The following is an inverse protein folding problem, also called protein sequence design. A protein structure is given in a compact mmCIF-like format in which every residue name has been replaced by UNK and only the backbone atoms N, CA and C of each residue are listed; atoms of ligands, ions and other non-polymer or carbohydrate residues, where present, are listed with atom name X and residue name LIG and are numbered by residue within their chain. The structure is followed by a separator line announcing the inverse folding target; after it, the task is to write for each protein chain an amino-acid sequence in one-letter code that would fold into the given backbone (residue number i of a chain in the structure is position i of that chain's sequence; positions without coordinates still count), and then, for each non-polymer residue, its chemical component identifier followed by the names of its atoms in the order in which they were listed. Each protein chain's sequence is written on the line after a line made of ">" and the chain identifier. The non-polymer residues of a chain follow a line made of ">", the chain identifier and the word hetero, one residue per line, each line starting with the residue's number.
data_IF_202971150917
#
_entry.id   IF_202971150917
#
_cell.length_a   1.000
_cell.length_b   1.000
_cell.length_c   1.000
_cell.angle_alpha   90.00
_cell.angle_beta   90.00
_cell.angle_gamma   90.00
#
_symmetry.space_group_name_H-M   'P 1'
#
loop_
_entity.id
_entity.type
_entity.pdbx_description
1 polymer ?
#
# COMPACT_ATOMS: atom_id res chain seq x y z
N UNK A 1 -23.82 49.74 -20.31
CA UNK A 1 -22.34 49.21 -20.14
C UNK A 1 -22.37 48.85 -18.19
N UNK A 2 -23.28 49.31 -16.97
CA UNK A 2 -23.07 48.62 -15.81
C UNK A 2 -23.63 47.70 -15.72
N UNK A 3 -24.97 46.99 -16.25
CA UNK A 3 -25.70 46.27 -16.12
C UNK A 3 -25.05 45.13 -16.46
N UNK A 4 -24.44 44.86 -17.90
CA UNK A 4 -23.45 43.77 -18.53
C UNK A 4 -22.44 43.13 -17.90
N UNK A 5 -21.64 44.43 -16.80
CA UNK A 5 -20.51 43.99 -15.80
C UNK A 5 -21.07 43.00 -14.67
N UNK A 6 -22.52 43.40 -14.05
CA UNK A 6 -23.46 42.71 -12.82
C UNK A 6 -23.88 41.39 -13.14
N UNK A 7 -24.01 41.33 -14.41
CA UNK A 7 -24.54 40.03 -15.12
C UNK A 7 -23.40 39.12 -15.46
N UNK A 8 -22.03 39.26 -15.62
CA UNK A 8 -20.94 38.89 -15.31
C UNK A 8 -20.10 38.19 -14.58
N UNK A 9 -20.38 39.60 -13.22
CA UNK A 9 -20.33 38.76 -11.91
C UNK A 9 -21.13 37.87 -11.23
N UNK A 10 -22.23 37.92 -11.38
CA UNK A 10 -23.39 36.77 -11.27
C UNK A 10 -22.89 35.26 -11.16
N UNK A 11 -22.73 35.50 -12.98
CA UNK A 11 -22.68 34.13 -13.88
C UNK A 11 -21.17 33.23 -13.09
N UNK A 12 -20.25 34.37 -12.78
CA UNK A 12 -18.75 33.15 -12.05
C UNK A 12 -18.62 33.33 -10.79
N UNK A 13 -20.02 34.18 -9.93
CA UNK A 13 -19.85 33.62 -8.37
C UNK A 13 -20.68 32.14 -8.01
N UNK A 14 -21.64 32.28 -9.11
CA UNK A 14 -22.28 30.74 -9.52
C UNK A 14 -21.25 30.24 -10.04
N UNK A 15 -20.57 29.67 -10.15
CA UNK A 15 -19.55 28.70 -10.89
C UNK A 15 -18.71 27.73 -9.67
N UNK A 16 -18.39 29.01 -8.89
CA UNK A 16 -17.53 28.51 -7.50
C UNK A 16 -18.42 27.72 -6.68
N UNK A 17 -19.89 28.10 -6.74
CA UNK A 17 -20.37 26.63 -5.77
C UNK A 17 -20.33 25.28 -5.60
N UNK A 18 -20.26 25.37 -7.38
CA UNK A 18 -20.70 23.88 -7.86
C UNK A 18 -19.26 22.90 -7.87
N UNK A 19 -18.51 23.08 -7.63
CA UNK A 19 -17.11 22.42 -7.70
C UNK A 19 -16.39 21.98 -6.89
N UNK A 20 -16.25 21.19 -5.98
CA UNK A 20 -15.36 21.25 -4.98
C UNK A 20 -15.48 19.33 -5.51
N UNK A 21 -15.15 19.79 -6.62
CA UNK A 21 -14.44 18.21 -6.55
C UNK A 21 -13.23 17.87 -5.34
N UNK A 22 -13.78 17.36 -4.28
CA UNK A 22 -12.53 16.54 -3.56
C UNK A 22 -11.72 15.56 -4.35
N UNK A 23 -10.67 16.00 -4.62
CA UNK A 23 -9.50 15.19 -5.13
C UNK A 23 -9.23 14.14 -4.05
N UNK A 24 -9.82 13.26 -3.43
CA UNK A 24 -9.38 11.72 -3.42
C UNK A 24 -8.38 11.29 -4.28
N UNK A 25 -7.11 11.70 -3.53
CA UNK A 25 -6.10 10.35 -4.28
C UNK A 25 -6.64 8.87 -4.22
N UNK A 26 -6.71 9.03 -5.66
CA UNK A 26 -7.15 7.21 -5.39
C UNK A 26 -6.38 6.14 -4.80
N UNK A 27 -6.05 6.46 -3.54
CA UNK A 27 -5.51 5.55 -2.43
C UNK A 27 -5.45 3.98 -2.86
N UNK A 28 -6.01 3.25 -3.72
CA UNK A 28 -6.16 2.41 -4.04
C UNK A 28 -5.32 2.11 -5.41
N UNK A 29 -4.78 3.43 -6.51
CA UNK A 29 -4.01 2.92 -7.40
C UNK A 29 -2.30 3.39 -6.69
N UNK A 30 -2.31 3.70 -5.86
CA UNK A 30 -0.80 3.96 -5.43
C UNK A 30 -0.80 2.77 -4.57
N UNK A 31 -1.90 2.14 -3.80
CA UNK A 31 -1.34 0.84 -2.94
C UNK A 31 -0.81 -0.77 -3.89
N UNK A 32 -2.13 -0.45 -5.25
CA UNK A 32 -1.69 -1.25 -6.47
C UNK A 32 -0.51 -1.25 -7.03
N UNK A 33 0.23 0.12 -7.12
CA UNK A 33 1.66 0.07 -7.61
C UNK A 33 2.63 -0.21 -6.44
N UNK A 34 2.43 0.09 -5.36
CA UNK A 34 3.25 -0.38 -3.90
C UNK A 34 3.15 -2.22 -4.30
N UNK A 35 1.59 -2.51 -4.27
CA UNK A 35 2.26 -3.94 -3.80
C UNK A 35 2.98 -4.73 -4.94
N UNK A 36 3.02 -4.66 -6.69
CA UNK A 36 3.96 -5.25 -7.39
C UNK A 36 5.78 -4.25 -7.01
N UNK A 37 5.53 -3.22 -6.66
CA UNK A 37 6.86 -3.26 -6.24
C UNK A 37 7.30 -3.70 -4.98
N UNK A 38 6.69 -4.27 -4.14
CA UNK A 38 6.71 -5.14 -2.77
C UNK A 38 7.18 -6.89 -3.93
N UNK A 39 6.80 -6.91 -4.76
CA UNK A 39 6.99 -8.33 -5.58
C UNK A 39 8.43 -7.87 -6.50
N UNK A 40 8.43 -6.68 -7.02
CA UNK A 40 10.23 -6.11 -7.43
C UNK A 40 11.47 -5.94 -6.80
N UNK A 41 11.20 -5.82 -5.18
CA UNK A 41 11.71 -5.58 -4.36
C UNK A 41 12.70 -7.23 -3.81
N UNK A 42 11.62 -8.38 -3.85
CA UNK A 42 11.58 -9.56 -3.67
C UNK A 42 12.60 -10.09 -4.67
N UNK A 43 12.57 -9.43 -6.09
CA UNK A 43 13.57 -10.30 -7.13
C UNK A 43 14.47 -9.45 -7.40
N UNK A 44 14.89 -8.23 -6.95
CA UNK A 44 16.13 -7.61 -7.10
C UNK A 44 16.72 -7.22 -5.96
N UNK A 45 16.58 -8.13 -4.54
CA UNK A 45 16.58 -8.11 -3.80
C UNK A 45 18.17 -9.49 -3.86
N UNK A 46 19.42 -9.41 -3.44
CA UNK A 46 20.09 -10.71 -2.57
C UNK A 46 19.93 -10.78 -1.88
N UNK A 47 19.54 -12.02 -1.63
CA UNK A 47 18.86 -13.19 -0.66
C UNK A 47 20.33 -14.45 -0.39
N UNK A 48 21.08 -13.67 1.20
CA UNK A 48 21.49 -14.86 1.64
C UNK A 48 20.90 -16.15 1.68
N UNK A 49 21.83 -16.92 1.58
CA UNK A 49 21.55 -18.94 1.16
C UNK A 49 20.81 -18.76 2.97
N UNK A 50 21.53 -18.14 3.91
CA UNK A 50 20.96 -18.33 5.43
C UNK A 50 19.55 -17.92 5.61
N UNK A 51 19.37 -16.97 4.38
CA UNK A 51 17.74 -16.20 4.56
C UNK A 51 16.75 -17.21 3.96
N UNK A 52 17.09 -18.02 3.26
CA UNK A 52 16.03 -19.08 2.33
C UNK A 52 16.36 -19.82 2.76
N UNK A 53 17.33 -20.64 3.13
CA UNK A 53 17.22 -21.86 3.95
C UNK A 53 16.45 -22.25 5.35
N UNK A 54 15.50 -21.36 5.59
CA UNK A 54 14.47 -21.20 7.00
C UNK A 54 13.27 -21.59 5.88
N UNK A 55 13.01 -21.62 4.77
CA UNK A 55 11.54 -21.68 4.40
C UNK A 55 11.54 -22.26 2.49
N UNK A 56 10.61 -23.04 2.60
CA UNK A 56 10.50 -23.29 0.57
C UNK A 56 10.23 -22.18 0.34
N UNK A 57 9.58 -21.44 0.61
CA UNK A 57 8.68 -19.80 0.28
C UNK A 57 9.80 -18.79 0.17
N UNK A 58 9.19 -17.64 -0.35
CA UNK A 58 9.84 -16.79 0.05
C UNK A 58 8.38 -15.62 0.36
N UNK A 59 8.65 -15.68 1.80
CA UNK A 59 7.58 -14.83 2.70
C UNK A 59 7.22 -13.27 2.88
N UNK A 60 6.20 -12.65 2.25
CA UNK A 60 6.14 -11.71 2.39
C UNK A 60 4.84 -11.48 3.90
N UNK A 61 5.03 -10.21 4.81
CA UNK A 61 4.64 -10.06 5.69
C UNK A 61 3.89 -8.91 5.69
N UNK A 62 2.84 -8.92 6.17
CA UNK A 62 2.16 -7.62 6.81
C UNK A 62 1.56 -7.26 7.76
N UNK A 63 2.44 -5.90 8.54
CA UNK A 63 2.09 -6.03 9.26
C UNK A 63 1.52 -4.26 10.37
N UNK A 64 0.49 -4.85 10.71
CA UNK A 64 -0.74 -3.14 11.12
C UNK A 64 -1.56 -3.34 9.68
N UNK A 65 -2.09 -1.82 9.46
CA UNK A 65 -3.16 -1.79 8.30
C UNK A 65 -2.58 -2.30 7.51
N UNK A 66 -3.26 -3.57 6.73
CA UNK A 66 -3.30 -3.80 5.06
C UNK A 66 -3.78 -3.01 4.46
N UNK A 67 -3.69 -1.95 3.27
CA UNK A 67 -4.01 -0.97 2.54
C UNK A 67 -3.97 -1.58 1.35
N UNK A 68 -3.86 -2.84 1.07
CA UNK A 68 -3.17 -3.59 0.00
C UNK A 68 -4.62 -4.55 -0.39
N UNK A 69 -5.84 -4.25 0.26
CA UNK A 69 -6.78 -5.36 0.34
C UNK A 69 -6.58 -6.47 -0.41
N UNK A 70 -6.89 -6.80 -1.62
CA UNK A 70 -6.81 -7.81 -2.46
C UNK A 70 -5.54 -8.04 -3.44
N UNK A 71 -5.07 -6.52 -3.83
CA UNK A 71 -3.94 -6.61 -4.82
C UNK A 71 -2.67 -7.48 -4.69
N UNK A 72 -2.52 -7.75 -3.40
CA UNK A 72 -1.64 -8.89 -2.89
C UNK A 72 -1.84 -9.86 -3.36
N UNK A 73 -3.28 -10.92 -3.82
CA UNK A 73 -3.42 -12.03 -4.22
C UNK A 73 -2.78 -12.12 -5.58
N UNK A 74 -2.76 -11.13 -6.56
CA UNK A 74 -1.95 -11.38 -7.95
C UNK A 74 -0.40 -11.80 -7.98
N UNK A 75 0.56 -11.61 -6.44
CA UNK A 75 1.29 -11.93 -6.68
C UNK A 75 1.48 -12.80 -5.89
N UNK A 76 0.54 -13.75 -5.46
CA UNK A 76 1.09 -15.43 -4.63
C UNK A 76 1.00 -15.90 -5.54
N UNK A 77 1.81 -16.76 -5.46
CA UNK A 77 2.65 -17.87 -6.13
C UNK A 77 3.78 -17.61 -7.01
N UNK A 78 3.92 -16.51 -7.21
CA UNK A 78 4.97 -16.14 -8.24
C UNK A 78 6.61 -16.21 -8.01
N UNK A 79 7.38 -16.72 -8.69
CA UNK A 79 8.61 -17.50 -8.34
C UNK A 79 9.52 -16.10 -8.12
N UNK A 80 10.66 -16.35 -7.41
CA UNK A 80 11.37 -15.59 -6.85
C UNK A 80 12.72 -16.47 -6.54
N UNK A 81 13.68 -16.38 -7.05
CA UNK A 81 15.19 -17.25 -7.07
C UNK A 81 14.20 -18.84 -7.08
N UNK A 82 13.51 -19.66 -7.35
CA UNK A 82 13.02 -20.81 -7.25
C UNK A 82 12.24 -21.37 -5.65
N UNK A 83 12.14 -19.75 -5.56
CA UNK A 83 10.67 -19.88 -4.39
C UNK A 83 9.50 -19.35 -4.73
N UNK A 84 8.49 -19.88 -4.06
CA UNK A 84 7.51 -19.71 -4.57
C UNK A 84 6.96 -18.13 -3.54
N UNK A 85 6.32 -17.28 -4.01
CA UNK A 85 5.78 -16.35 -3.09
C UNK A 85 4.45 -16.51 -2.06
N UNK A 86 4.65 -16.37 -0.90
CA UNK A 86 3.50 -16.27 -0.36
C UNK A 86 3.33 -15.12 0.95
N UNK A 87 1.87 -14.39 1.10
CA UNK A 87 1.87 -13.60 1.44
C UNK A 87 1.35 -13.95 3.10
N UNK A 88 1.41 -13.43 4.35
CA UNK A 88 0.88 -13.58 5.41
C UNK A 88 0.33 -12.35 6.28
N UNK A 89 -0.59 -12.03 6.99
CA UNK A 89 -0.58 -11.22 7.42
C UNK A 89 -0.46 -11.67 9.05
N UNK A 90 0.36 -10.47 9.58
CA UNK A 90 0.78 -10.75 10.67
C UNK A 90 -0.10 -9.70 12.06
N UNK A 91 -0.04 -10.66 13.06
CA UNK A 91 -0.82 -10.35 14.59
C UNK A 91 0.04 -9.26 15.57
N UNK A 92 1.33 -9.72 15.29
CA UNK A 92 2.27 -9.21 15.86
C UNK A 92 3.95 -8.93 15.69
N UNK A 93 4.82 -8.59 16.30
CA UNK A 93 5.95 -7.86 16.16
C UNK A 93 6.89 -9.30 16.17
N UNK A 94 6.30 -10.89 17.24
CA UNK A 94 6.90 -12.00 17.43
C UNK A 94 6.77 -13.01 16.23
N UNK A 95 6.13 -12.69 15.45
CA UNK A 95 6.52 -13.43 14.13
C UNK A 95 7.04 -13.09 12.67
N UNK A 96 7.28 -11.81 12.99
CA UNK A 96 8.40 -11.06 11.94
C UNK A 96 9.81 -12.15 11.09
N UNK A 97 10.37 -12.86 12.36
CA UNK A 97 10.95 -13.83 12.70
C UNK A 97 11.10 -14.71 11.27
N UNK A 98 9.77 -14.99 10.80
CA UNK A 98 9.53 -16.05 9.82
C UNK A 98 9.36 -14.97 7.72
N UNK A 99 9.73 -13.93 8.45
CA UNK A 99 9.56 -13.20 6.94
C UNK A 99 11.07 -12.84 6.60
N UNK A 100 10.65 -12.69 5.11
CA UNK A 100 11.64 -12.29 4.34
C UNK A 100 11.65 -10.96 3.76
N UNK A 101 10.03 -10.35 3.14
CA UNK A 101 9.75 -8.68 3.19
C UNK A 101 8.42 -8.60 3.97
N UNK A 102 8.84 -7.46 4.70
CA UNK A 102 8.13 -6.90 5.84
C UNK A 102 7.41 -5.76 5.13
N UNK A 103 6.03 -5.86 4.88
CA UNK A 103 5.44 -4.36 4.76
C UNK A 103 4.81 -3.95 6.41
N UNK A 104 5.23 -2.47 6.74
CA UNK A 104 4.82 -2.02 8.16
C UNK A 104 3.58 -0.91 7.92
N UNK A 105 2.40 -1.15 7.81
CA UNK A 105 1.58 -0.09 7.90
C UNK A 105 1.58 0.35 9.47
N UNK A 106 0.32 1.01 9.21
CA UNK A 106 -0.34 1.90 10.39
C UNK A 106 -0.41 1.21 11.52
N UNK A 107 0.68 1.44 12.44
CA UNK A 107 0.67 0.64 13.93
C UNK A 107 -0.42 1.95 15.29
N UNK A 108 -1.40 1.24 15.73
CA UNK A 108 -2.33 1.90 16.88
C UNK A 108 -0.82 1.87 17.90
N UNK A 109 -0.33 3.17 17.90
CA UNK A 109 0.04 2.68 19.64
C UNK A 109 -0.43 2.26 20.76
N UNK A 110 0.43 0.48 21.12
CA UNK A 110 0.29 0.23 21.85
C UNK A 110 0.74 0.33 23.17
N UNK A 111 -0.13 0.85 23.91
CA UNK A 111 -0.11 1.75 25.57
C UNK A 111 1.04 0.58 26.09
N UNK A 112 1.80 0.85 26.10
CA UNK A 112 2.93 -0.06 27.39
C UNK A 112 2.55 0.51 28.54
N UNK A 113 2.10 -1.08 29.47
CA UNK A 113 1.75 -0.53 31.15
C UNK A 113 2.99 -0.37 31.61
N UNK A 114 2.82 0.49 32.21
CA UNK A 114 4.25 1.14 33.29
C UNK A 114 4.38 -0.25 33.97
#
# INVERSE_FOLDING_TARGET
>A
MRSAVVAFAAVLLAGSLFGQATARAADGAEYQLKAVFLYRFAQFTEWPAAALAKSEQLMLCVLGEDPFGSQLAGIVGNTVHQRRLAVQRLSGLQQLGQCHVAFIGAMRPQTRPA
#
